data_IF_908445848735
#
_entry.id   IF_908445848735
#
_cell.length_a   1.000
_cell.length_b   1.000
_cell.length_c   1.000
_cell.angle_alpha   90.00
_cell.angle_beta   90.00
_cell.angle_gamma   90.00
#
_symmetry.space_group_name_H-M   'P 1'
#
loop_
_entity.id
_entity.type
_entity.pdbx_description
1 polymer ?
#
# COMPACT_ATOMS: atom_id res chain seq x y z
N UNK A 1 1.45 -8.86 17.90
CA UNK A 1 2.13 -8.90 17.00
C UNK A 1 1.73 -8.27 16.24
N UNK A 2 2.29 -7.43 15.44
CA UNK A 2 1.18 -6.40 13.99
C UNK A 2 1.17 -7.59 12.95
N UNK A 3 -0.06 -7.16 12.46
CA UNK A 3 -0.49 -7.78 11.15
C UNK A 3 -0.11 -7.31 9.82
N UNK A 4 0.02 -7.92 8.70
CA UNK A 4 0.45 -7.64 7.52
C UNK A 4 -0.46 -8.11 6.82
N UNK A 5 -1.14 -7.85 5.45
CA UNK A 5 -2.22 -8.62 4.57
C UNK A 5 -1.32 -8.42 3.22
N UNK A 6 -0.89 -9.17 2.59
CA UNK A 6 -0.31 -8.80 1.32
C UNK A 6 -1.34 -9.65 0.11
N UNK A 7 -1.60 -8.84 -0.52
CA UNK A 7 -2.73 -9.02 -1.60
C UNK A 7 -2.20 -8.44 -3.65
N UNK A 8 -3.23 -9.61 -4.41
CA UNK A 8 -2.18 -8.93 -4.95
C UNK A 8 -3.37 -8.27 -6.32
N UNK A 9 -3.31 -7.01 -6.78
CA UNK A 9 -4.33 -6.49 -7.68
C UNK A 9 -3.95 -5.94 -8.73
N UNK A 10 -5.26 -6.40 -9.64
CA UNK A 10 -4.91 -5.86 -11.18
C UNK A 10 -6.18 -4.27 -10.75
N UNK A 11 -5.54 -3.34 -12.15
CA UNK A 11 -6.42 -2.21 -12.28
C UNK A 11 -8.27 -2.30 -12.13
N UNK A 12 -8.49 -3.85 -12.82
CA UNK A 12 -10.26 -4.26 -12.77
C UNK A 12 -10.81 -4.23 -11.47
N UNK A 13 -9.62 -5.23 -10.93
CA UNK A 13 -10.31 -5.28 -9.23
C UNK A 13 -10.20 -4.07 -8.34
N UNK A 14 -9.56 -3.25 -8.44
CA UNK A 14 -9.48 -2.46 -7.44
C UNK A 14 -9.83 -1.38 -6.76
N UNK A 15 -11.34 -0.95 -7.67
CA UNK A 15 -12.23 -0.58 -7.04
C UNK A 15 -13.19 -1.54 -6.36
N UNK A 16 -13.21 -2.59 -6.37
CA UNK A 16 -14.42 -3.43 -6.11
C UNK A 16 -13.52 -4.25 -4.61
N UNK A 17 -12.20 -3.87 -4.43
CA UNK A 17 -11.53 -4.09 -3.52
C UNK A 17 -11.25 -2.96 -2.18
N UNK A 18 -11.44 -1.68 -2.72
CA UNK A 18 -11.26 -0.33 -2.14
C UNK A 18 -12.49 -0.78 -1.49
N UNK A 19 -13.96 -0.97 -2.36
CA UNK A 19 -14.79 -0.98 -1.48
C UNK A 19 -15.57 -1.88 -0.33
N UNK A 20 -14.88 -3.54 -0.77
CA UNK A 20 -14.91 -4.11 0.35
C UNK A 20 -13.95 -3.91 1.54
N UNK A 21 -13.03 -3.04 1.22
CA UNK A 21 -12.08 -3.12 2.05
C UNK A 21 -13.02 -1.77 3.40
N UNK A 22 -13.61 -1.23 2.51
CA UNK A 22 -14.59 0.07 3.64
C UNK A 22 -15.27 -0.71 4.68
N UNK A 23 -15.83 -1.76 4.04
CA UNK A 23 -16.86 -2.94 5.12
C UNK A 23 -15.96 -3.84 5.55
N UNK A 24 -14.43 -3.63 5.86
CA UNK A 24 -13.98 -5.05 6.57
C UNK A 24 -13.24 -4.73 7.58
N UNK A 25 -13.69 -4.48 9.10
CA UNK A 25 -13.10 -4.09 10.28
C UNK A 25 -11.58 -5.16 11.00
N UNK A 26 -11.41 -6.24 9.89
CA UNK A 26 -9.83 -6.81 10.04
C UNK A 26 -8.95 -6.47 9.62
N UNK A 27 -9.52 -5.83 8.06
CA UNK A 27 -7.77 -5.22 7.38
C UNK A 27 -7.62 -3.85 7.64
N UNK A 28 -8.83 -3.25 8.48
CA UNK A 28 -8.49 -1.69 8.63
C UNK A 28 -7.33 -1.35 10.04
N UNK A 29 -7.14 -3.10 10.67
CA UNK A 29 -6.41 -3.34 11.70
C UNK A 29 -5.23 -3.24 11.00
N UNK A 30 -4.67 -3.69 10.10
CA UNK A 30 -3.57 -4.24 9.33
C UNK A 30 -2.55 -3.37 8.72
N UNK A 31 -1.65 -3.46 8.27
CA UNK A 31 -0.66 -3.05 7.19
C UNK A 31 -1.21 -3.77 5.95
N UNK A 32 -0.66 -3.04 4.91
CA UNK A 32 -1.45 -3.97 3.71
C UNK A 32 -0.19 -3.50 2.81
N UNK A 33 -0.26 -4.50 2.00
CA UNK A 33 1.25 -4.44 0.92
C UNK A 33 0.56 -5.31 -0.19
N UNK A 34 0.00 -4.26 -1.12
CA UNK A 34 -0.30 -4.71 -2.38
C UNK A 34 0.41 -4.56 -3.85
N UNK A 35 0.37 -6.40 -4.14
CA UNK A 35 1.11 -6.40 -5.39
C UNK A 35 1.06 -5.92 -6.66
N UNK A 36 1.33 -5.87 -7.77
CA UNK A 36 0.73 -5.14 -8.67
C UNK A 36 1.43 -6.34 -10.07
N UNK A 37 0.35 -6.98 -10.79
CA UNK A 37 1.19 -7.89 -11.74
C UNK A 37 2.17 -6.93 -12.90
N UNK A 38 3.42 -7.54 -13.08
CA UNK A 38 4.27 -6.75 -13.54
C UNK A 38 4.09 -6.61 -15.38
N UNK A 39 3.42 -7.91 -15.94
CA UNK A 39 2.69 -7.38 -17.36
C UNK A 39 1.38 -6.39 -17.11
N UNK A 40 0.97 -5.34 -16.16
CA UNK A 40 -0.14 -4.77 -16.39
C UNK A 40 0.64 -3.50 -16.48
N UNK A 41 0.85 -2.75 -17.42
CA UNK A 41 1.11 -1.65 -17.12
C UNK A 41 0.86 -0.27 -16.60
N UNK A 42 1.06 0.53 -15.80
CA UNK A 42 0.15 1.39 -14.26
C UNK A 42 0.74 2.83 -15.20
N UNK A 43 0.06 3.39 -15.22
CA UNK A 43 0.25 5.09 -15.30
C UNK A 43 -0.12 6.05 -13.97
N UNK A 44 0.70 6.97 -13.81
CA UNK A 44 0.48 8.27 -13.01
C UNK A 44 -1.09 8.22 -12.01
N UNK A 45 -2.10 8.28 -13.06
CA UNK A 45 -3.43 8.16 -13.34
C UNK A 45 -3.64 6.88 -12.70
N UNK A 46 -3.28 5.78 -13.06
CA UNK A 46 -3.93 5.00 -12.13
C UNK A 46 -3.60 4.43 -11.06
N UNK A 47 -2.73 5.13 -10.44
CA UNK A 47 -2.16 4.88 -9.05
C UNK A 47 -3.27 6.05 -8.13
N UNK A 48 -3.54 7.12 -8.82
CA UNK A 48 -4.35 8.11 -7.97
C UNK A 48 -5.45 7.39 -6.71
N UNK A 49 -6.24 6.28 -7.27
CA UNK A 49 -6.78 5.62 -6.19
C UNK A 49 -5.75 4.66 -4.98
N UNK A 50 -4.62 4.63 -5.44
CA UNK A 50 -4.04 4.01 -4.20
C UNK A 50 -3.73 4.76 -3.67
N UNK A 51 -3.18 6.45 -3.85
CA UNK A 51 -2.88 7.19 -3.24
C UNK A 51 -3.51 7.53 -2.17
N UNK A 52 -5.05 7.63 -2.93
CA UNK A 52 -6.29 8.36 -1.69
C UNK A 52 -5.97 7.06 -0.64
N UNK A 53 -6.30 5.90 -0.79
CA UNK A 53 -6.67 5.27 -0.04
C UNK A 53 -5.56 4.93 1.12
N UNK A 54 -3.94 5.33 0.53
CA UNK A 54 -2.92 4.77 1.08
C UNK A 54 -2.88 5.89 2.32
N UNK A 55 -2.90 7.27 1.81
CA UNK A 55 -3.42 8.11 2.71
C UNK A 55 -4.41 8.21 3.51
N UNK A 56 -5.38 7.82 3.65
CA UNK A 56 -6.75 7.25 4.74
C UNK A 56 -6.45 6.20 5.28
N UNK A 57 -5.69 5.31 5.08
CA UNK A 57 -5.51 4.19 5.80
C UNK A 57 -3.92 4.40 7.01
N UNK A 58 -3.91 5.52 6.56
CA UNK A 58 -2.57 5.92 7.42
C UNK A 58 -3.43 7.31 8.61
N UNK A 59 -3.77 7.83 7.83
CA UNK A 59 -4.67 8.96 8.91
C UNK A 59 -6.06 8.55 9.94
N UNK A 60 -6.44 7.24 9.02
CA UNK A 60 -7.73 6.64 9.85
C UNK A 60 -7.22 5.53 11.26
N UNK A 61 -6.16 5.27 10.73
CA UNK A 61 -6.13 3.75 11.61
C UNK A 61 -4.80 3.72 11.77
N UNK A 62 -3.97 4.56 11.11
CA UNK A 62 -2.37 4.55 11.47
C UNK A 62 -1.82 3.19 11.14
N UNK A 63 -2.23 2.74 10.17
CA UNK A 63 -1.36 1.61 9.12
C UNK A 63 -0.80 1.75 8.28
N UNK A 64 -0.08 1.33 7.51
CA UNK A 64 0.60 1.60 6.25
C UNK A 64 0.26 0.73 4.95
N UNK A 65 0.43 1.21 3.53
CA UNK A 65 0.04 0.66 2.57
C UNK A 65 1.72 0.73 1.86
N UNK A 66 1.61 -0.18 0.94
CA UNK A 66 3.08 -0.43 0.86
C UNK A 66 2.95 -0.73 -0.90
N UNK A 67 3.09 -0.35 -2.01
CA UNK A 67 3.07 -1.16 -3.49
C UNK A 67 4.17 -1.55 -3.62
N UNK A 68 4.05 -3.16 -3.95
CA UNK A 68 5.28 -3.72 -4.70
C UNK A 68 5.24 -3.90 -5.74
N UNK A 69 6.26 -2.94 -7.06
CA UNK A 69 5.84 -3.75 -8.86
C UNK A 69 7.19 -2.98 -9.02
N UNK A 70 7.87 -3.68 -9.65
CA UNK A 70 10.02 -3.00 -9.64
C UNK A 70 10.06 -2.46 -10.92
N UNK A 71 9.05 -2.38 -11.91
CA UNK A 71 8.85 -1.57 -13.21
C UNK A 71 8.49 0.06 -12.67
N UNK A 72 7.76 -0.04 -11.75
CA UNK A 72 6.93 1.12 -11.02
C UNK A 72 8.27 1.90 -10.17
N UNK A 73 8.93 0.83 -9.56
CA UNK A 73 9.73 1.61 -8.44
C UNK A 73 10.83 2.38 -8.87
N UNK A 74 11.44 2.04 -10.31
CA UNK A 74 12.14 2.72 -10.65
C UNK A 74 11.97 3.61 -11.22
N UNK A 75 10.54 4.33 -11.40
CA UNK A 75 10.11 5.44 -11.75
C UNK A 75 9.70 6.30 -10.92
N UNK A 76 10.03 7.71 -10.47
CA UNK A 76 10.00 8.70 -9.94
C UNK A 76 8.55 9.95 -10.30
N UNK A 77 7.14 9.22 -9.85
CA UNK A 77 6.47 9.82 -9.64
C UNK A 77 5.77 10.98 -8.77
N UNK A 78 6.89 11.28 -8.11
CA UNK A 78 6.49 12.13 -6.79
C UNK A 78 5.34 11.89 -6.34
N UNK A 79 4.93 11.06 -6.14
CA UNK A 79 3.71 10.60 -4.92
C UNK A 79 4.30 10.35 -3.42
N UNK A 80 2.91 10.28 -3.00
CA UNK A 80 3.49 10.19 -1.34
C UNK A 80 3.29 9.00 -1.14
N UNK A 81 2.46 7.97 -2.48
CA UNK A 81 2.72 6.54 -2.08
C UNK A 81 4.06 5.58 -2.22
N UNK A 82 4.02 4.89 -0.96
CA UNK A 82 5.30 4.27 -0.95
C UNK A 82 5.28 2.83 -2.05
N UNK A 83 6.18 2.87 -3.05
CA UNK A 83 6.34 1.93 -3.94
C UNK A 83 7.90 1.78 -3.63
N UNK A 84 7.83 0.33 -4.10
CA UNK A 84 9.30 -1.13 -3.85
C UNK A 84 9.26 -1.89 -4.62
N UNK A 85 10.80 -2.25 -5.26
CA UNK A 85 10.93 -3.33 -6.19
C UNK A 85 10.24 -4.34 -5.60
N UNK A 86 10.79 -4.73 -4.24
CA UNK A 86 10.62 -6.46 -3.46
C UNK A 86 9.40 -6.54 -2.46
N UNK A 87 8.97 -7.47 -2.70
CA UNK A 87 8.17 -7.72 -1.04
C UNK A 87 9.11 -7.82 0.20
N UNK A 88 10.51 -8.09 0.28
CA UNK A 88 11.35 -8.01 1.51
C UNK A 88 11.33 -5.99 1.70
N UNK A 89 11.25 -5.41 1.14
CA UNK A 89 11.66 -4.06 1.22
C UNK A 89 10.08 -3.30 1.36
N UNK A 90 9.29 -3.79 1.04
CA UNK A 90 7.60 -3.69 1.84
C UNK A 90 7.65 -3.68 3.20
N UNK A 91 8.31 -5.03 3.84
CA UNK A 91 7.82 -5.12 5.13
C UNK A 91 9.08 -4.36 5.69
N UNK A 92 10.21 -4.34 5.20
CA UNK A 92 11.14 -3.12 6.05
C UNK A 92 10.74 -2.09 6.28
N UNK A 93 10.16 -1.20 5.22
CA UNK A 93 9.94 0.17 4.99
C UNK A 93 8.66 -0.27 6.09
N UNK A 94 8.02 -0.77 6.40
CA UNK A 94 6.72 -0.75 7.02
C UNK A 94 6.97 -1.20 8.72
N UNK A 95 8.41 -2.06 9.12
CA UNK A 95 8.47 -1.81 10.46
C UNK A 95 9.62 -0.66 10.61
N UNK A 96 9.70 0.39 9.85
CA UNK A 96 10.36 1.68 10.30
C UNK A 96 9.46 2.59 9.92
N UNK A 97 7.98 2.42 9.59
CA UNK A 97 6.92 3.52 9.99
C UNK A 97 6.63 3.00 11.12
N UNK A 98 7.07 1.99 11.95
CA UNK A 98 6.38 1.31 12.74
C UNK A 98 7.02 1.64 14.25
N UNK A 99 8.44 2.06 13.78
CA UNK A 99 9.26 2.14 15.48
C UNK A 99 9.22 3.70 14.69
N UNK A 100 9.44 4.70 13.91
CA UNK A 100 9.03 6.07 14.00
C UNK A 100 7.22 6.52 14.98
N UNK A 101 5.92 5.22 14.59
CA UNK A 101 5.43 5.98 15.06
C UNK A 101 5.33 5.98 16.60
N UNK A 102 6.10 4.86 17.07
CA UNK A 102 6.45 4.41 18.43
C UNK A 102 7.01 5.89 19.35
N UNK A 103 8.00 6.46 18.19
CA UNK A 103 9.02 7.36 19.10
C UNK A 103 8.42 8.91 19.39
N UNK A 104 7.42 8.96 18.19
CA UNK A 104 6.44 10.21 18.62
C UNK A 104 5.26 10.00 18.93
N UNK A 105 4.82 8.94 19.80
CA UNK A 105 3.34 9.04 20.74
C UNK A 105 3.84 9.75 22.07
#
# INVERSE_FOLDING_TARGET
>A
MKKTTVITLTKTQLPSWIADFNTNETLKKQHIIITLPEEEHWLKKDLKPLVVFAQQHNQQHHKSVVVVQRALALEDFELTLHIVPTLQEAYDLIELDEIERDLWK
#
